data_IF_060549907100
#
_entry.id   IF_060549907100
#
_cell.length_a   1.000
_cell.length_b   1.000
_cell.length_c   1.000
_cell.angle_alpha   90.00
_cell.angle_beta   90.00
_cell.angle_gamma   90.00
#
_symmetry.space_group_name_H-M   'P 1'
#
loop_
_entity.id
_entity.type
_entity.pdbx_description
1 polymer ?
#
# COMPACT_ATOMS: atom_id res chain seq x y z
N UNK A 1 -7.05 -7.33 7.64
CA UNK A 1 -6.68 -7.23 5.96
C UNK A 1 -5.24 -8.01 6.09
N UNK A 2 -4.35 -7.41 7.04
CA UNK A 2 -2.92 -8.18 6.81
C UNK A 2 -2.77 -8.71 8.17
N UNK A 3 -3.36 -8.35 9.51
CA UNK A 3 -3.33 -9.09 10.50
C UNK A 3 -3.29 -10.64 10.17
N UNK A 4 -2.00 -11.17 10.48
CA UNK A 4 -1.59 -12.32 10.25
C UNK A 4 -0.86 -12.76 8.70
N UNK A 5 -0.92 -12.18 8.11
CA UNK A 5 0.35 -12.06 6.72
C UNK A 5 1.89 -11.78 7.07
N UNK A 6 1.80 -11.71 8.09
CA UNK A 6 3.67 -11.24 8.63
C UNK A 6 3.74 -9.96 7.86
N UNK A 7 3.33 -8.98 7.18
CA UNK A 7 3.42 -7.92 6.96
C UNK A 7 3.22 -7.19 7.55
N UNK A 8 4.05 -5.58 8.02
CA UNK A 8 3.72 -4.56 8.63
C UNK A 8 3.14 -3.59 7.76
N UNK A 9 2.19 -3.21 8.28
CA UNK A 9 1.45 -1.67 7.19
C UNK A 9 2.13 -0.71 8.21
N UNK A 10 2.77 0.87 7.29
CA UNK A 10 3.17 1.90 7.73
C UNK A 10 2.10 3.32 7.53
N UNK A 11 1.30 3.76 8.02
CA UNK A 11 0.63 4.62 7.51
C UNK A 11 1.75 6.15 6.96
N UNK A 12 1.37 6.28 6.05
CA UNK A 12 1.74 8.15 5.64
C UNK A 12 1.03 8.88 4.96
N UNK A 13 1.58 10.03 5.84
CA UNK A 13 0.36 11.22 5.88
C UNK A 13 1.07 11.77 4.53
N UNK A 14 0.29 12.38 3.37
CA UNK A 14 0.81 12.77 2.25
C UNK A 14 0.61 13.92 2.39
N UNK A 15 -0.35 14.89 3.18
CA UNK A 15 -0.36 15.85 3.40
C UNK A 15 0.68 16.71 4.28
N UNK A 16 1.11 16.03 4.51
CA UNK A 16 2.54 16.37 5.58
C UNK A 16 3.73 16.73 5.06
N UNK A 17 3.98 15.87 3.42
CA UNK A 17 5.13 16.41 2.84
C UNK A 17 4.53 16.77 2.06
N UNK A 18 5.43 18.21 1.62
CA UNK A 18 4.83 19.04 0.01
C UNK A 18 5.25 18.38 -0.75
N UNK A 19 5.70 17.80 -1.14
CA UNK A 19 6.44 16.51 -2.00
C UNK A 19 5.78 15.34 -2.63
N UNK A 20 5.23 15.14 -1.22
CA UNK A 20 4.00 13.80 -1.37
C UNK A 20 3.12 14.51 -1.95
N UNK A 21 2.53 15.30 -1.24
CA UNK A 21 1.48 16.25 -1.88
C UNK A 21 1.02 16.48 -3.07
N UNK A 22 1.89 17.62 -3.58
CA UNK A 22 1.98 17.39 -5.02
C UNK A 22 2.00 16.40 -5.93
N UNK A 23 2.92 15.32 -5.48
CA UNK A 23 2.75 14.03 -6.94
C UNK A 23 1.84 13.15 -6.46
N UNK A 24 1.14 12.81 -5.14
CA UNK A 24 0.35 12.13 -4.77
C UNK A 24 -1.59 12.49 -3.90
N UNK A 25 -0.98 14.08 -3.94
CA UNK A 25 -2.89 14.40 -2.86
C UNK A 25 -4.03 14.01 -3.55
N UNK A 26 -4.10 13.92 -4.51
CA UNK A 26 -5.28 13.13 -5.72
C UNK A 26 -5.70 12.04 -5.96
N UNK A 27 -4.25 11.12 -5.70
CA UNK A 27 -4.03 9.65 -6.09
C UNK A 27 -4.91 8.83 -4.55
N UNK A 28 -4.83 9.30 -3.76
CA UNK A 28 -4.81 9.07 -2.64
C UNK A 28 -6.59 7.72 -2.52
N UNK A 29 -6.48 6.60 -1.84
CA UNK A 29 -5.30 5.93 -0.89
C UNK A 29 -4.77 4.96 -2.00
N UNK A 30 -3.57 5.33 -2.14
CA UNK A 30 -2.26 4.68 -1.98
C UNK A 30 -1.87 3.24 -1.18
N UNK A 31 -1.30 2.36 -1.50
CA UNK A 31 -0.49 1.37 -0.87
C UNK A 31 0.34 0.79 -1.68
N UNK A 32 1.39 1.14 -1.20
CA UNK A 32 3.13 0.61 -2.21
C UNK A 32 3.74 -0.50 -1.17
N UNK A 33 4.37 -1.56 -2.14
CA UNK A 33 5.79 -2.34 -1.42
C UNK A 33 6.93 -1.88 -2.30
N UNK A 34 8.01 -0.95 -1.10
CA UNK A 34 8.85 -0.65 -1.39
C UNK A 34 8.75 0.24 -3.24
N UNK A 35 9.00 0.18 -4.31
CA UNK A 35 8.82 0.92 -5.21
C UNK A 35 7.73 -0.16 -5.86
N UNK A 36 7.29 -1.00 -5.60
CA UNK A 36 5.59 -1.40 -6.46
C UNK A 36 4.51 -0.51 -6.02
N UNK A 37 3.58 -0.47 -6.44
CA UNK A 37 2.30 0.26 -6.64
C UNK A 37 1.63 -0.90 -6.65
N UNK A 38 0.31 -1.19 -5.48
CA UNK A 38 -0.32 -1.83 -5.16
C UNK A 38 -2.06 -1.57 -5.55
N UNK A 39 -1.99 -0.25 -5.08
CA UNK A 39 -3.29 0.61 -5.72
C UNK A 39 -2.91 1.93 -5.47
N UNK A 40 -4.25 2.67 -6.41
CA UNK A 40 -4.47 3.77 -6.58
C UNK A 40 -5.79 4.54 -6.54
N UNK A 41 -6.14 5.66 -5.64
CA UNK A 41 -7.43 5.97 -5.88
C UNK A 41 -8.41 5.04 -5.03
N UNK A 42 -8.23 3.60 -4.66
CA UNK A 42 -9.44 2.75 -4.28
C UNK A 42 -8.47 1.33 -4.49
N UNK A 43 -8.88 1.13 -2.61
CA UNK A 43 -8.33 -0.49 -2.61
C UNK A 43 -8.62 -1.30 -3.34
N UNK A 44 -7.56 -1.78 -4.27
CA UNK A 44 -7.90 -3.31 -4.86
C UNK A 44 -8.04 -4.79 -4.20
N UNK A 45 -8.79 -5.07 -3.18
CA UNK A 45 -8.95 -6.12 -2.43
C UNK A 45 -7.79 -7.28 -3.39
N UNK A 46 -8.39 -7.80 -4.83
CA UNK A 46 -7.80 -9.09 -5.27
C UNK A 46 -6.46 -9.08 -5.37
N UNK A 47 -5.48 -7.47 -6.31
CA UNK A 47 -4.65 -7.29 -6.00
C UNK A 47 -3.69 -7.52 -5.10
N UNK A 48 -4.27 -6.94 -3.69
CA UNK A 48 -3.84 -7.02 -2.32
C UNK A 48 -3.60 -8.51 -2.06
N UNK A 49 -5.04 -9.13 -2.28
CA UNK A 49 -4.49 -10.68 -1.58
C UNK A 49 -3.54 -11.71 -2.28
N UNK A 50 -3.85 -11.32 -4.11
CA UNK A 50 -2.36 -11.61 -4.81
C UNK A 50 -1.30 -11.52 -4.30
N UNK A 51 -0.83 -9.83 -4.31
CA UNK A 51 0.29 -9.88 -3.73
C UNK A 51 0.42 -10.31 -2.23
N UNK A 52 -0.26 -10.54 -1.07
CA UNK A 52 -0.12 -11.09 -0.52
C UNK A 52 0.34 -12.52 -0.17
N UNK A 53 -0.18 -13.66 -1.03
CA UNK A 53 0.07 -14.76 -1.68
C UNK A 53 1.05 -15.04 -1.99
N UNK A 54 1.88 -14.05 -3.03
CA UNK A 54 3.09 -14.46 -3.34
C UNK A 54 4.36 -14.50 -2.77
N UNK A 55 4.06 -12.82 -1.61
CA UNK A 55 5.08 -12.64 -0.72
C UNK A 55 4.94 -12.80 0.77
N UNK A 56 4.18 -13.77 1.27
CA UNK A 56 3.70 -14.43 2.56
C UNK A 56 4.67 -15.20 2.73
N UNK A 57 5.51 -14.85 3.91
CA UNK A 57 6.50 -15.90 4.68
C UNK A 57 6.39 -17.38 4.66
N UNK A 58 6.50 -18.15 4.41
CA UNK A 58 6.26 -19.53 5.35
C UNK A 58 6.57 -19.85 6.19
N UNK A 59 5.85 -19.69 7.50
CA UNK A 59 6.22 -20.10 8.68
C UNK A 59 7.06 -21.17 9.10
#
# INVERSE_FOLDING_TARGET
>A
LTANSGHRLVPVDVDADPSLKADFGWDVPLLFDGGTEICRHQLNLPALQEWLRLNSVAC
#
